data_IF_598999533318
#
_entry.id   IF_598999533318
#
_cell.length_a   1.000
_cell.length_b   1.000
_cell.length_c   1.000
_cell.angle_alpha   90.00
_cell.angle_beta   90.00
_cell.angle_gamma   90.00
#
_symmetry.space_group_name_H-M   'P 1'
#
loop_
_entity.id
_entity.type
_entity.pdbx_description
1 polymer ?
#
# COMPACT_ATOMS: atom_id res chain seq x y z
N UNK A 1 -3.44 -15.20 -26.38
CA UNK A 1 -4.42 -13.84 -26.68
C UNK A 1 -5.50 -13.23 -25.37
N UNK A 2 -4.27 -12.80 -24.89
CA UNK A 2 -5.29 -12.36 -23.94
C UNK A 2 -4.19 -10.70 -23.59
N UNK A 3 -2.95 -10.67 -24.06
CA UNK A 3 -2.12 -9.64 -23.57
C UNK A 3 -1.59 -8.48 -24.97
N UNK A 4 -2.59 -8.57 -25.63
CA UNK A 4 -2.60 -7.61 -26.93
C UNK A 4 -3.33 -6.60 -26.38
N UNK A 5 -4.34 -6.65 -25.84
CA UNK A 5 -5.84 -5.41 -25.35
C UNK A 5 -4.82 -4.88 -24.01
N UNK A 6 -3.75 -5.34 -23.28
CA UNK A 6 -3.24 -4.11 -22.30
C UNK A 6 -2.42 -2.98 -22.65
N UNK A 7 -2.03 -3.08 -24.30
CA UNK A 7 -0.98 -2.48 -24.48
C UNK A 7 -1.66 -2.37 -25.81
N UNK A 8 -1.50 -0.46 -26.15
CA UNK A 8 -2.39 -0.07 -27.11
C UNK A 8 -1.36 0.27 -28.69
N UNK A 9 -0.56 -1.15 -28.95
CA UNK A 9 0.22 -1.53 -29.76
C UNK A 9 -0.11 -1.04 -31.26
N UNK A 10 -0.96 0.01 -32.01
CA UNK A 10 -1.07 -0.24 -33.49
C UNK A 10 0.18 -0.50 -34.22
N UNK A 11 0.02 -1.37 -34.85
CA UNK A 11 0.86 -1.76 -35.69
C UNK A 11 1.05 -0.75 -37.23
N UNK A 12 2.00 -0.14 -37.22
CA UNK A 12 2.70 0.31 -38.68
C UNK A 12 3.64 -0.43 -39.17
N UNK A 13 3.08 -1.34 -39.95
CA UNK A 13 4.20 -1.53 -41.57
C UNK A 13 5.52 -1.82 -41.01
N UNK A 14 6.24 -2.55 -40.88
CA UNK A 14 8.03 -2.41 -40.99
C UNK A 14 8.42 -2.15 -42.91
N UNK A 15 8.65 -0.91 -42.67
CA UNK A 15 9.83 -0.35 -44.01
C UNK A 15 11.01 -0.29 -42.78
N UNK A 16 11.63 -1.41 -43.50
CA UNK A 16 13.61 -0.87 -43.52
C UNK A 16 14.52 -0.62 -42.59
N UNK A 17 15.04 -0.80 -42.81
CA UNK A 17 16.69 -0.89 -42.67
C UNK A 17 17.92 -1.78 -42.33
N UNK A 18 18.34 -2.76 -43.40
CA UNK A 18 19.62 -3.67 -43.02
C UNK A 18 21.11 -2.80 -42.42
N UNK A 19 22.17 -3.11 -42.48
CA UNK A 19 22.42 -4.38 -41.34
C UNK A 19 23.55 -4.25 -40.32
N UNK A 20 23.46 -5.21 -39.25
CA UNK A 20 24.30 -5.31 -38.23
C UNK A 20 25.38 -5.94 -38.87
N UNK A 21 26.91 -5.41 -38.93
CA UNK A 21 27.96 -5.84 -38.58
C UNK A 21 29.44 -4.87 -37.96
N UNK A 22 29.62 -5.49 -37.38
CA UNK A 22 31.01 -4.93 -36.91
C UNK A 22 31.15 -4.34 -35.10
N UNK A 23 30.67 -5.60 -34.26
CA UNK A 23 31.61 -4.80 -32.82
C UNK A 23 31.72 -6.25 -32.42
N UNK A 24 33.08 -7.20 -32.75
CA UNK A 24 33.28 -7.90 -31.68
C UNK A 24 35.05 -8.08 -31.87
N UNK A 25 35.58 -7.43 -30.94
CA UNK A 25 36.76 -7.33 -30.48
C UNK A 25 37.20 -6.53 -29.49
N UNK A 26 37.94 -6.75 -28.93
CA UNK A 26 39.29 -6.01 -27.77
C UNK A 26 38.29 -6.25 -26.37
N UNK A 27 38.16 -7.05 -25.48
CA UNK A 27 38.66 -7.01 -24.26
C UNK A 27 40.25 -7.10 -24.02
N UNK A 28 40.77 -5.97 -23.75
CA UNK A 28 41.77 -6.22 -22.40
C UNK A 28 42.24 -4.71 -22.45
N UNK A 29 42.68 -4.37 -21.04
CA UNK A 29 43.75 -3.30 -20.79
C UNK A 29 43.37 -2.01 -20.37
N UNK A 30 42.65 -1.51 -18.92
CA UNK A 30 43.47 -0.32 -18.64
C UNK A 30 43.04 -0.42 -17.26
N UNK A 31 42.93 -1.16 -16.25
CA UNK A 31 42.94 -0.85 -14.80
C UNK A 31 44.59 -0.84 -14.54
N UNK A 32 44.81 0.49 -13.73
CA UNK A 32 45.65 1.09 -12.77
C UNK A 32 46.34 2.15 -13.55
N UNK A 33 45.50 3.43 -13.65
CA UNK A 33 47.24 4.43 -13.11
C UNK A 33 46.50 5.92 -12.30
N UNK A 34 46.95 5.92 -11.09
CA UNK A 34 46.64 6.85 -10.40
C UNK A 34 45.59 7.65 -9.15
N UNK A 35 45.70 6.95 -7.80
CA UNK A 35 45.47 7.58 -7.23
C UNK A 35 46.53 8.90 -7.11
N UNK A 36 45.86 10.09 -6.60
CA UNK A 36 46.99 11.27 -5.87
C UNK A 36 46.02 12.58 -6.12
N UNK A 37 45.06 12.77 -4.84
CA UNK A 37 45.26 14.50 -3.71
C UNK A 37 44.19 15.07 -4.96
N UNK A 38 42.81 15.23 -3.74
CA UNK A 38 42.76 16.83 -2.78
C UNK A 38 41.55 16.90 -2.60
N UNK A 39 41.27 17.03 -0.79
CA UNK A 39 40.28 17.58 -0.04
C UNK A 39 39.74 18.94 -0.89
N UNK A 40 38.92 19.29 -0.75
CA UNK A 40 37.54 20.50 -0.42
C UNK A 40 36.33 20.27 -0.37
N UNK A 41 36.11 20.77 1.01
CA UNK A 41 34.38 21.46 0.98
C UNK A 41 33.02 20.99 -0.20
N UNK A 42 32.14 20.33 0.29
CA UNK A 42 30.49 20.89 0.17
C UNK A 42 29.56 20.13 -0.51
N UNK A 43 28.73 20.15 0.42
CA UNK A 43 27.28 19.04 0.56
C UNK A 43 27.14 19.09 -1.05
N UNK A 44 26.64 17.63 -1.23
CA UNK A 44 26.18 17.56 -2.68
C UNK A 44 24.39 16.71 -2.11
N UNK A 45 23.23 17.92 -3.05
CA UNK A 45 21.72 17.29 -2.95
C UNK A 45 21.98 16.08 -3.49
N UNK A 46 21.24 14.91 -2.63
CA UNK A 46 20.78 13.76 -3.64
C UNK A 46 19.96 13.90 -5.02
N UNK A 47 20.40 14.25 -5.85
CA UNK A 47 19.96 14.17 -7.03
C UNK A 47 19.02 12.79 -7.70
N UNK A 48 18.21 13.10 -7.05
CA UNK A 48 16.50 11.80 -7.26
C UNK A 48 16.72 11.60 -8.90
N UNK A 49 16.92 10.69 -10.05
CA UNK A 49 16.93 10.79 -11.34
C UNK A 49 15.67 10.18 -11.16
N UNK A 50 14.19 10.84 -11.77
CA UNK A 50 13.38 10.76 -12.24
C UNK A 50 13.16 10.70 -13.89
N UNK A 51 12.64 9.78 -14.73
CA UNK A 51 12.97 10.28 -16.48
C UNK A 51 11.23 11.56 -16.43
N UNK A 52 11.77 11.96 -17.65
CA UNK A 52 10.39 12.87 -17.95
C UNK A 52 9.81 12.53 -18.63
N UNK A 53 8.46 12.88 -18.21
CA UNK A 53 6.66 12.43 -18.53
C UNK A 53 6.58 13.24 -19.31
N UNK A 54 5.89 13.08 -21.17
CA UNK A 54 5.73 13.84 -22.02
C UNK A 54 4.66 14.63 -21.62
N UNK A 55 4.81 16.04 -22.43
CA UNK A 55 3.48 16.90 -22.33
C UNK A 55 1.93 16.84 -22.83
N UNK A 56 0.89 16.79 -22.38
CA UNK A 56 -0.14 16.52 -22.50
C UNK A 56 -0.04 17.74 -23.43
N UNK A 57 -0.73 17.94 -24.73
CA UNK A 57 -2.35 18.59 -25.29
C UNK A 57 -2.45 17.88 -26.71
N UNK A 58 -3.44 17.79 -26.93
CA UNK A 58 -4.38 18.11 -28.00
C UNK A 58 -5.75 18.06 -28.02
N UNK A 59 -6.69 19.00 -28.14
CA UNK A 59 -8.07 18.79 -28.42
C UNK A 59 -8.28 18.27 -29.75
N UNK A 60 -9.35 17.33 -30.16
CA UNK A 60 -10.28 17.38 -31.15
C UNK A 60 -10.23 17.23 -32.61
N UNK A 61 -11.09 16.31 -32.97
CA UNK A 61 -11.68 16.27 -34.03
C UNK A 61 -12.76 15.64 -34.42
N UNK A 62 -13.51 15.35 -35.14
CA UNK A 62 -15.04 15.10 -34.96
C UNK A 62 -15.39 14.06 -35.91
N UNK A 63 -16.26 13.24 -35.60
CA UNK A 63 -17.31 12.31 -35.91
C UNK A 63 -17.31 11.52 -37.78
N UNK A 64 -16.38 10.26 -37.84
CA UNK A 64 -18.11 9.73 -38.97
C UNK A 64 -18.65 8.34 -38.29
N UNK A 65 -20.02 8.75 -38.53
CA UNK A 65 -20.70 7.09 -38.23
C UNK A 65 -20.34 6.01 -39.18
N UNK A 66 -20.66 5.29 -38.55
CA UNK A 66 -20.36 3.51 -38.94
C UNK A 66 -21.35 3.00 -37.83
N UNK A 67 -22.48 2.64 -38.18
CA UNK A 67 -23.73 2.20 -37.66
C UNK A 67 -23.20 0.20 -37.43
N UNK A 68 -22.77 -0.53 -36.74
CA UNK A 68 -22.58 -2.09 -36.05
C UNK A 68 -23.74 -2.21 -34.69
N UNK A 69 -24.18 -3.53 -35.23
CA UNK A 69 -25.52 -4.23 -34.75
C UNK A 69 -24.92 -4.05 -32.61
N UNK A 70 -26.40 -3.79 -32.31
CA UNK A 70 -26.16 -3.86 -31.29
C UNK A 70 -26.38 -5.44 -30.59
N UNK A 71 -25.16 -5.47 -29.69
CA UNK A 71 -25.15 -6.80 -28.39
C UNK A 71 -24.45 -6.33 -27.11
N UNK A 72 -24.86 -4.82 -27.17
CA UNK A 72 -24.50 -4.36 -25.38
C UNK A 72 -25.55 -4.95 -24.64
N UNK A 73 -25.03 -5.99 -23.66
CA UNK A 73 -25.88 -6.09 -22.77
C UNK A 73 -24.98 -4.69 -21.61
N UNK A 74 -26.36 -4.19 -21.05
CA UNK A 74 -25.90 -2.95 -20.42
C UNK A 74 -25.14 -3.22 -19.35
N UNK A 75 -23.91 -3.21 -19.46
CA UNK A 75 -22.67 -3.25 -18.37
C UNK A 75 -23.60 -2.07 -17.17
N UNK A 76 -24.12 -2.69 -16.29
CA UNK A 76 -25.08 -1.22 -15.75
C UNK A 76 -23.55 -0.77 -14.93
N UNK A 77 -23.20 0.96 -15.30
CA UNK A 77 -21.94 1.16 -14.61
C UNK A 77 -22.33 1.11 -13.00
N UNK A 78 -21.68 0.49 -12.59
CA UNK A 78 -21.67 0.85 -10.83
C UNK A 78 -21.66 1.92 -10.33
N UNK A 79 -22.41 2.54 -9.63
CA UNK A 79 -22.47 4.21 -9.26
C UNK A 79 -20.96 4.54 -8.55
N UNK A 80 -20.06 3.30 -8.81
CA UNK A 80 -18.42 3.53 -8.20
C UNK A 80 -17.81 2.75 -8.85
N UNK A 81 -17.23 2.53 -9.71
CA UNK A 81 -15.97 1.52 -10.65
C UNK A 81 -15.06 1.01 -9.46
N UNK A 82 -15.73 0.18 -8.34
CA UNK A 82 -14.98 -0.46 -7.19
C UNK A 82 -14.01 -1.90 -7.60
N UNK A 83 -13.57 -1.98 -8.64
CA UNK A 83 -12.56 -2.59 -9.24
C UNK A 83 -11.57 -3.49 -7.61
N UNK A 84 -11.88 -3.39 -6.47
CA UNK A 84 -11.16 -3.71 -5.87
C UNK A 84 -12.03 -3.07 -4.47
N UNK A 85 -11.98 -4.69 -3.08
CA UNK A 85 -12.37 -3.89 -1.59
C UNK A 85 -11.72 -5.05 -1.11
N UNK A 86 -11.77 -4.59 0.39
CA UNK A 86 -11.12 -4.72 1.28
C UNK A 86 -11.71 -4.61 2.63
N UNK A 87 -11.66 -5.36 3.85
CA UNK A 87 -11.91 -4.91 4.72
C UNK A 87 -10.87 -5.16 5.71
N UNK A 88 -9.82 -3.91 6.53
CA UNK A 88 -8.82 -3.77 7.28
C UNK A 88 -9.80 -2.96 8.67
N UNK A 89 -9.37 -3.63 9.58
CA UNK A 89 -9.59 -2.90 11.04
C UNK A 89 -8.15 -2.80 11.96
N UNK A 90 -8.13 -1.74 13.10
CA UNK A 90 -7.47 -1.72 13.85
C UNK A 90 -7.64 -1.19 15.15
N UNK A 91 -7.76 -1.61 16.16
CA UNK A 91 -8.37 -0.82 17.80
C UNK A 91 -7.61 -1.04 18.52
N UNK A 92 -7.51 0.21 19.52
CA UNK A 92 -6.09 -0.14 21.06
C UNK A 92 -7.43 -0.67 22.05
N UNK A 93 -6.94 -1.52 22.88
CA UNK A 93 -7.75 -1.49 24.18
C UNK A 93 -6.85 -2.36 25.30
N UNK A 94 -7.08 -2.17 26.43
CA UNK A 94 -6.21 -2.17 27.37
C UNK A 94 -5.08 -3.16 27.63
N UNK A 95 -5.48 -4.68 26.77
CA UNK A 95 -4.39 -5.64 26.78
C UNK A 95 -3.44 -5.37 25.34
N UNK A 96 -3.83 -4.46 24.68
CA UNK A 96 -2.77 -3.89 23.26
C UNK A 96 -3.48 -3.39 22.01
N UNK A 97 -2.75 -3.68 20.66
CA UNK A 97 -3.70 -3.06 19.81
C UNK A 97 -3.40 -4.29 19.10
N UNK A 98 -5.28 -4.43 18.30
CA UNK A 98 -5.28 -5.86 17.30
C UNK A 98 -5.06 -4.94 16.11
N UNK A 99 -5.07 -5.94 14.98
CA UNK A 99 -5.24 -5.07 13.78
C UNK A 99 -5.95 -6.91 13.16
N UNK A 100 -7.03 -6.46 12.45
CA UNK A 100 -7.62 -7.75 11.79
C UNK A 100 -7.66 -7.24 9.99
N UNK A 101 -7.83 -8.25 9.51
CA UNK A 101 -8.21 -8.30 7.75
C UNK A 101 -8.53 -9.49 7.33
N UNK A 102 -9.42 -8.95 5.93
CA UNK A 102 -9.95 -10.10 5.28
C UNK A 102 -8.67 -10.69 4.03
N UNK A 103 -8.68 -11.64 3.88
CA UNK A 103 -7.66 -12.41 2.84
C UNK A 103 -8.17 -12.22 1.48
N UNK A 104 -9.12 -12.07 1.01
CA UNK A 104 -9.57 -11.53 -0.43
C UNK A 104 -9.13 -10.48 -1.08
N UNK A 105 -8.79 -11.25 -2.39
CA UNK A 105 -8.35 -10.05 -3.69
C UNK A 105 -8.97 -10.06 -4.73
N UNK A 106 -10.05 -9.19 -4.84
CA UNK A 106 -11.19 -8.65 -5.93
C UNK A 106 -10.48 -8.18 -6.87
N UNK A 107 -10.40 -8.37 -8.34
CA UNK A 107 -10.59 -7.60 -9.42
C UNK A 107 -11.72 -7.46 -10.45
N UNK A 108 -12.64 -6.43 -9.82
CA UNK A 108 -13.92 -6.26 -10.38
C UNK A 108 -15.26 -7.42 -9.79
N UNK A 109 -15.71 -8.42 -10.53
CA UNK A 109 -16.32 -9.02 -10.22
C UNK A 109 -15.89 -10.46 -10.10
N UNK A 110 -14.37 -10.62 -10.52
CA UNK A 110 -13.76 -12.12 -10.28
C UNK A 110 -12.77 -11.99 -8.80
N UNK A 111 -12.49 -13.18 -8.07
CA UNK A 111 -11.78 -13.31 -7.18
C UNK A 111 -10.37 -13.99 -7.51
N UNK A 112 -9.53 -13.10 -7.58
CA UNK A 112 -8.26 -13.00 -8.34
C UNK A 112 -7.47 -14.05 -7.46
N UNK A 113 -7.52 -13.40 -5.73
CA UNK A 113 -6.35 -14.52 -4.85
C UNK A 113 -7.43 -14.52 -3.70
N UNK A 114 -7.75 -15.32 -3.04
CA UNK A 114 -8.58 -15.83 -2.17
C UNK A 114 -7.75 -15.91 -0.40
N UNK A 115 -6.14 -15.83 -0.97
CA UNK A 115 -5.22 -15.88 0.71
C UNK A 115 -4.38 -14.82 0.28
N UNK A 116 -4.83 -13.69 0.73
CA UNK A 116 -3.81 -12.18 0.09
C UNK A 116 -3.61 -12.28 1.38
N UNK A 117 -2.12 -12.14 2.17
CA UNK A 117 -1.77 -11.36 3.23
C UNK A 117 -2.07 -9.47 3.02
N UNK A 118 -2.87 -9.20 3.92
CA UNK A 118 -2.87 -7.86 3.97
C UNK A 118 -2.39 -7.01 5.45
N UNK A 119 -1.72 -7.96 6.47
CA UNK A 119 -1.51 -7.33 7.58
C UNK A 119 0.28 -7.91 7.56
N UNK A 120 0.90 -7.29 6.97
CA UNK A 120 2.26 -6.98 7.02
C UNK A 120 3.08 -6.52 8.55
N UNK A 121 3.80 -7.20 9.45
CA UNK A 121 4.38 -7.55 10.08
C UNK A 121 5.61 -6.56 9.55
N UNK A 122 5.71 -5.33 10.14
CA UNK A 122 7.20 -3.96 9.44
C UNK A 122 8.54 -4.34 10.62
N UNK A 123 8.13 -4.39 11.74
CA UNK A 123 8.99 -4.64 12.77
C UNK A 123 8.77 -5.35 14.05
N UNK A 124 9.26 -5.55 15.00
CA UNK A 124 8.64 -5.98 16.46
C UNK A 124 7.85 -5.60 17.12
N UNK A 125 7.67 -3.98 17.33
CA UNK A 125 6.59 -3.71 17.32
C UNK A 125 5.34 -3.03 16.90
N UNK A 126 5.48 -3.17 15.61
CA UNK A 126 5.09 -2.61 14.66
C UNK A 126 4.39 -3.14 13.14
N UNK A 127 3.13 -3.22 13.24
CA UNK A 127 2.20 -4.23 12.31
C UNK A 127 1.45 -3.07 11.35
N UNK A 128 1.45 -3.67 9.78
CA UNK A 128 0.53 -1.92 9.35
C UNK A 128 -0.63 -3.24 8.31
N UNK A 129 -1.40 -2.57 8.08
CA UNK A 129 -2.52 -2.80 7.38
C UNK A 129 -2.70 -2.30 5.90
N UNK A 130 -3.31 -3.02 5.25
CA UNK A 130 -2.91 -2.68 3.45
C UNK A 130 -4.68 -2.33 3.28
N UNK A 131 -5.05 -1.43 2.32
CA UNK A 131 -5.98 -0.96 1.74
C UNK A 131 -5.86 -0.50 0.46
N UNK A 132 -6.53 -0.90 -0.56
CA UNK A 132 -6.20 0.08 -1.83
C UNK A 132 -5.75 -0.99 -3.19
N UNK A 133 -5.24 -0.72 -3.61
CA UNK A 133 -4.09 -0.83 -4.89
C UNK A 133 -3.35 -2.21 -4.00
N UNK A 134 -3.75 -3.31 -4.58
CA UNK A 134 -2.48 -4.33 -4.17
C UNK A 134 -0.84 -3.99 -4.40
N UNK A 135 -0.72 -3.63 -5.84
CA UNK A 135 0.43 -3.43 -5.95
C UNK A 135 1.32 -1.88 -5.35
N UNK A 136 0.42 -1.21 -5.32
CA UNK A 136 0.66 0.45 -4.59
C UNK A 136 0.78 -0.16 -3.17
N UNK A 137 0.40 -0.49 -2.22
CA UNK A 137 0.45 -0.90 -0.88
C UNK A 137 1.62 -2.05 -0.96
N UNK A 138 1.67 -3.22 -1.83
CA UNK A 138 2.95 -3.74 -1.21
C UNK A 138 4.38 -2.98 -1.93
N UNK A 139 4.47 -1.76 -2.67
CA UNK A 139 5.74 -1.11 -3.16
C UNK A 139 5.52 -0.41 -1.62
N UNK A 140 5.21 0.66 -1.54
CA UNK A 140 4.80 1.19 -0.29
C UNK A 140 5.63 0.93 1.22
N UNK A 141 4.94 -0.10 1.32
CA UNK A 141 4.74 -0.86 2.67
C UNK A 141 6.72 -1.46 2.50
N UNK A 142 7.05 -2.01 1.33
CA UNK A 142 8.64 -2.40 1.09
C UNK A 142 9.35 -1.27 1.55
N UNK A 143 9.04 0.04 0.68
CA UNK A 143 10.00 1.78 1.14
C UNK A 143 10.07 1.50 2.49
N UNK A 144 8.68 1.87 3.34
CA UNK A 144 8.62 2.08 4.45
C UNK A 144 9.78 0.91 5.47
N UNK A 145 9.71 0.05 5.26
CA UNK A 145 10.24 -1.00 5.68
C UNK A 145 12.19 -0.85 5.54
N UNK A 146 12.09 -0.58 4.43
CA UNK A 146 13.48 -0.05 3.75
C UNK A 146 13.98 1.14 4.95
N UNK A 147 12.89 2.07 4.89
CA UNK A 147 13.19 3.73 5.13
C UNK A 147 13.55 3.10 6.82
N UNK A 148 12.83 2.91 7.81
CA UNK A 148 12.74 2.40 9.15
C UNK A 148 13.81 1.73 9.21
N UNK A 149 14.45 0.76 8.76
CA UNK A 149 15.57 0.13 9.18
C UNK A 149 16.76 0.67 8.62
N UNK A 150 16.62 1.42 7.37
CA UNK A 150 18.10 2.75 7.78
C UNK A 150 17.86 3.61 8.79
N UNK A 151 17.02 4.15 9.53
CA UNK A 151 16.47 4.56 10.24
C UNK A 151 16.89 4.07 11.51
N UNK A 152 17.07 2.81 12.16
CA UNK A 152 17.81 2.08 12.98
C UNK A 152 18.80 2.24 12.98
N UNK A 153 19.70 1.54 11.98
CA UNK A 153 20.85 0.95 11.70
C UNK A 153 22.13 2.71 11.87
N UNK A 154 21.07 3.94 11.48
CA UNK A 154 21.90 5.06 11.48
C UNK A 154 21.88 5.59 12.87
N UNK A 155 20.77 5.71 13.87
CA UNK A 155 20.32 6.27 14.93
C UNK A 155 20.43 5.11 16.08
N UNK A 156 21.20 4.11 15.60
CA UNK A 156 21.01 3.03 16.72
C UNK A 156 19.68 2.62 17.77
N UNK A 157 18.65 3.43 17.54
CA UNK A 157 17.20 3.24 17.77
C UNK A 157 16.22 3.17 17.36
N UNK A 158 14.95 2.39 17.87
CA UNK A 158 13.99 2.22 17.01
C UNK A 158 13.43 3.43 16.69
N UNK A 159 12.59 3.31 15.25
CA UNK A 159 11.60 4.20 14.93
C UNK A 159 10.24 5.01 15.36
N UNK A 160 9.43 5.36 16.29
CA UNK A 160 8.42 5.36 17.14
C UNK A 160 7.37 5.08 16.02
N UNK A 161 5.92 4.54 16.17
CA UNK A 161 4.91 4.71 15.31
C UNK A 161 4.54 5.67 14.77
N UNK A 162 4.63 7.09 15.96
CA UNK A 162 4.33 8.62 14.58
C UNK A 162 5.12 8.76 14.11
N UNK A 163 6.30 8.13 14.44
CA UNK A 163 7.77 8.91 13.39
C UNK A 163 7.72 7.86 12.12
N UNK A 164 7.43 6.72 11.97
CA UNK A 164 7.07 5.93 10.63
C UNK A 164 5.87 6.46 10.17
N UNK A 165 4.58 6.77 10.52
CA UNK A 165 3.41 7.65 10.08
C UNK A 165 3.65 8.82 9.75
N UNK A 166 4.92 9.58 10.09
CA UNK A 166 4.94 10.67 9.29
C UNK A 166 6.07 10.30 8.43
N UNK A 167 6.88 9.77 8.35
CA UNK A 167 7.57 8.96 7.47
C UNK A 167 6.95 9.45 5.95
N UNK A 168 6.21 8.47 6.01
CA UNK A 168 5.51 7.30 5.07
C UNK A 168 4.12 8.84 4.68
N UNK A 169 3.57 9.63 5.66
CA UNK A 169 3.13 10.75 5.25
C UNK A 169 3.64 11.52 4.42
N UNK A 170 4.99 11.72 4.68
CA UNK A 170 5.99 12.71 3.89
C UNK A 170 6.54 12.07 2.95
N UNK A 171 6.68 10.63 2.79
CA UNK A 171 7.09 10.30 1.43
C UNK A 171 5.81 10.36 0.32
N UNK A 172 4.73 9.67 0.99
CA UNK A 172 3.47 9.76 -0.36
C UNK A 172 2.94 11.28 -0.57
N UNK A 173 3.21 12.62 0.14
CA UNK A 173 2.61 13.82 0.07
C UNK A 173 3.14 14.62 -1.40
N UNK A 174 4.05 13.62 -1.96
CA UNK A 174 4.37 14.51 -3.62
C UNK A 174 3.65 13.87 -4.24
N UNK A 175 3.35 12.57 -4.50
CA UNK A 175 1.99 12.00 -4.84
C UNK A 175 0.79 12.39 -5.21
N UNK A 176 0.32 13.03 -4.39
CA UNK A 176 -0.96 13.81 -3.92
C UNK A 176 -1.67 14.39 -5.53
N UNK A 177 -2.94 13.64 -5.73
CA UNK A 177 -3.74 14.18 -6.77
C UNK A 177 -3.04 12.95 -8.38
N UNK A 178 -2.21 12.05 -7.97
CA UNK A 178 -2.01 11.11 -8.99
C UNK A 178 -2.47 9.91 -8.61
N UNK A 179 -3.05 8.84 -9.55
CA UNK A 179 -3.62 7.42 -9.38
C UNK A 179 -3.21 6.78 -8.42
N UNK A 180 -2.35 6.89 -7.48
CA UNK A 180 -1.33 6.25 -6.50
C UNK A 180 -2.66 6.21 -5.46
N UNK A 181 -2.71 4.73 -5.24
CA UNK A 181 -4.18 4.45 -4.26
C UNK A 181 -3.51 3.15 -3.25
N UNK A 182 -3.25 3.82 -1.59
CA UNK A 182 -2.96 3.40 -0.83
C UNK A 182 -3.85 3.91 0.25
N UNK A 183 -3.65 2.84 1.34
CA UNK A 183 -4.68 3.38 2.47
C UNK A 183 -3.68 2.35 3.74
N UNK A 184 -3.03 2.87 4.16
CA UNK A 184 -1.83 1.89 5.00
C UNK A 184 -2.22 2.33 6.50
N UNK A 185 -2.37 1.75 7.45
CA UNK A 185 -3.15 1.38 8.68
C UNK A 185 -1.58 0.83 9.52
N UNK A 186 -1.07 1.55 10.34
CA UNK A 186 0.09 1.36 11.23
C UNK A 186 -0.67 1.00 12.54
N UNK A 187 -0.50 -0.13 12.85
CA UNK A 187 -1.04 -0.84 14.59
C UNK A 187 0.34 -1.17 15.40
N UNK A 188 0.32 -0.91 16.08
CA UNK A 188 1.52 -0.96 17.24
C UNK A 188 1.70 -0.19 18.79
N UNK A 189 2.27 -0.70 19.17
CA UNK A 189 2.35 -0.36 20.79
C UNK A 189 4.43 0.11 20.85
N UNK A 190 4.30 1.16 21.28
CA UNK A 190 5.32 2.03 21.32
C UNK A 190 5.88 2.32 22.91
N UNK A 191 6.73 2.65 24.25
CA UNK A 191 7.33 2.18 25.28
C UNK A 191 7.59 3.81 25.38
N UNK A 192 8.14 4.45 24.56
CA UNK A 192 9.33 5.66 24.35
C UNK A 192 7.77 7.26 24.61
N UNK A 193 7.00 7.17 24.21
CA UNK A 193 5.75 8.19 24.24
C UNK A 193 4.91 7.88 25.14
N UNK A 194 4.85 7.19 26.48
CA UNK A 194 4.10 7.19 27.37
C UNK A 194 2.34 6.47 27.10
N UNK A 195 2.64 6.43 26.12
CA UNK A 195 0.97 6.28 24.93
C UNK A 195 0.94 4.88 25.04
N UNK A 196 0.04 4.25 25.82
CA UNK A 196 -0.94 3.10 24.88
C UNK A 196 -1.33 2.67 23.84
N UNK A 197 -1.14 1.44 23.34
CA UNK A 197 -1.08 1.02 21.82
C UNK A 197 -1.73 2.40 20.98
N UNK A 198 -0.85 1.94 19.31
CA UNK A 198 -1.50 3.20 18.43
C UNK A 198 -2.30 2.49 17.41
N UNK A 199 -2.83 3.50 16.75
CA UNK A 199 -3.45 3.35 15.64
C UNK A 199 -3.45 3.87 14.89
N UNK A 200 -2.72 4.42 13.45
CA UNK A 200 -2.58 5.30 12.71
C UNK A 200 -2.99 5.31 11.48
N UNK A 201 -3.37 5.59 10.79
CA UNK A 201 -3.96 5.95 9.40
C UNK A 201 -3.07 6.47 8.54
N UNK A 202 -3.18 6.26 7.29
CA UNK A 202 -2.05 7.31 6.19
C UNK A 202 -2.71 7.25 5.36
N UNK A 203 -3.05 7.97 4.17
CA UNK A 203 -4.20 8.21 2.78
C UNK A 203 -2.79 8.27 1.89
N UNK A 204 -2.82 8.04 0.63
CA UNK A 204 -2.14 8.35 -0.54
C UNK A 204 -1.70 10.02 -0.47
N UNK A 205 -2.53 10.44 -0.21
CA UNK A 205 -2.49 11.92 -0.32
C UNK A 205 -1.66 12.79 0.59
N UNK A 206 -1.04 11.94 1.48
CA UNK A 206 -0.13 11.90 2.98
C UNK A 206 -0.94 12.87 4.01
N UNK A 207 -2.50 12.55 4.10
CA UNK A 207 -3.15 12.84 5.24
C UNK A 207 -2.70 11.66 6.16
N UNK A 208 -3.03 12.02 7.60
CA UNK A 208 -3.18 11.08 8.70
C UNK A 208 -3.48 11.45 9.52
N UNK A 209 -4.28 10.09 10.04
CA UNK A 209 -5.31 10.13 11.01
C UNK A 209 -4.66 9.18 12.47
N UNK A 210 -5.09 9.82 13.40
CA UNK A 210 -4.67 8.83 14.50
C UNK A 210 -5.89 8.78 15.58
N UNK A 211 -6.31 7.51 15.56
CA UNK A 211 -7.69 7.07 16.68
C UNK A 211 -7.52 5.91 17.22
N UNK A 212 -8.54 5.49 18.28
CA UNK A 212 -8.29 4.44 18.96
C UNK A 212 -8.79 3.15 18.01
N UNK A 213 -9.79 3.45 17.18
CA UNK A 213 -10.56 2.47 15.94
C UNK A 213 -10.38 3.09 14.93
N UNK A 214 -9.54 2.45 13.95
CA UNK A 214 -10.12 2.43 12.38
C UNK A 214 -10.14 1.66 11.29
N UNK A 215 -10.87 1.80 10.73
CA UNK A 215 -11.24 0.55 9.75
C UNK A 215 -11.48 1.10 8.72
N UNK A 216 -10.53 0.23 7.27
CA UNK A 216 -10.50 0.74 5.93
C UNK A 216 -10.50 -0.08 5.15
N UNK A 217 -11.58 -0.21 3.79
CA UNK A 217 -11.66 -0.63 2.74
C UNK A 217 -13.10 -0.38 2.46
N UNK A 218 -13.68 -1.05 1.19
CA UNK A 218 -15.03 -1.12 0.95
C UNK A 218 -16.16 -1.72 1.81
N UNK A 219 -15.62 -2.89 3.20
CA UNK A 219 -16.27 -2.98 4.11
C UNK A 219 -16.11 -2.72 5.62
N UNK A 220 -15.38 -1.14 5.32
CA UNK A 220 -14.89 -0.39 6.40
C UNK A 220 -16.49 0.03 7.39
N UNK A 221 -17.66 0.09 6.75
CA UNK A 221 -18.71 1.07 7.21
C UNK A 221 -19.49 -0.63 7.92
N UNK A 222 -19.28 -1.69 7.65
CA UNK A 222 -19.95 -2.64 8.22
C UNK A 222 -18.85 -3.15 9.51
N UNK A 223 -17.83 -2.94 9.41
CA UNK A 223 -17.06 -3.37 10.79
C UNK A 223 -17.45 -2.17 11.80
N UNK A 224 -17.39 -1.00 11.50
CA UNK A 224 -17.61 0.30 11.94
C UNK A 224 -19.08 -0.30 12.86
N UNK A 225 -19.74 -0.68 12.56
CA UNK A 225 -21.66 -0.80 13.18
C UNK A 225 -21.10 -2.30 14.09
N UNK A 226 -20.32 -2.98 13.99
CA UNK A 226 -19.94 -3.86 15.07
C UNK A 226 -19.05 -3.43 16.15
N UNK A 227 -18.04 -2.60 15.90
CA UNK A 227 -17.09 -2.29 16.96
C UNK A 227 -17.53 -1.13 17.60
N UNK A 228 -18.25 -0.36 16.92
CA UNK A 228 -19.11 0.69 17.89
C UNK A 228 -20.16 0.61 18.88
N UNK A 229 -20.40 -0.87 19.10
CA UNK A 229 -21.63 -1.46 20.01
C UNK A 229 -20.34 -2.51 20.69
N UNK A 230 -19.61 -3.04 20.68
CA UNK A 230 -18.70 -3.93 21.29
C UNK A 230 -17.74 -3.26 22.03
N UNK A 231 -16.84 -2.65 21.37
CA UNK A 231 -15.42 -2.26 21.76
C UNK A 231 -15.81 -1.37 23.32
N UNK A 232 -14.49 -1.71 24.39
CA UNK A 232 -14.70 -1.35 25.69
C UNK A 232 -13.00 -1.65 25.71
N UNK A 233 -12.75 -0.14 26.69
CA UNK A 233 -11.03 -0.19 27.03
C UNK A 233 -11.10 -1.36 27.46
N UNK A 234 -12.03 -2.03 28.54
CA UNK A 234 -11.57 -2.97 29.41
C UNK A 234 -11.63 -4.03 29.27
N UNK A 235 -11.93 -4.53 27.90
CA UNK A 235 -11.73 -5.49 27.21
C UNK A 235 -10.46 -6.54 27.81
N UNK A 236 -11.09 -8.06 27.84
CA UNK A 236 -9.82 -8.75 27.66
C UNK A 236 -9.46 -9.02 26.20
N UNK A 237 -8.70 -9.56 26.43
CA UNK A 237 -8.05 -10.44 25.18
C UNK A 237 -8.71 -11.54 24.68
N UNK A 238 -9.57 -12.09 25.01
CA UNK A 238 -9.88 -13.30 24.18
C UNK A 238 -11.70 -12.49 23.61
N UNK A 239 -11.87 -11.62 24.44
CA UNK A 239 -13.34 -11.35 23.80
C UNK A 239 -12.96 -10.32 22.76
N UNK A 240 -11.68 -9.17 22.79
CA UNK A 240 -11.23 -8.04 21.85
C UNK A 240 -10.68 -9.20 20.80
N UNK A 241 -9.82 -10.50 20.72
CA UNK A 241 -9.97 -11.08 19.59
C UNK A 241 -11.08 -11.78 18.38
N UNK A 242 -11.80 -12.47 19.95
CA UNK A 242 -13.78 -11.95 19.35
C UNK A 242 -14.26 -11.12 18.51
N UNK A 243 -14.34 -10.13 19.10
CA UNK A 243 -14.76 -8.85 18.31
C UNK A 243 -14.03 -8.80 17.35
N UNK A 244 -13.07 -8.67 17.09
CA UNK A 244 -11.88 -8.17 15.72
C UNK A 244 -12.60 -9.25 14.59
N UNK A 245 -12.56 -10.54 15.26
CA UNK A 245 -13.15 -11.65 14.33
C UNK A 245 -14.62 -11.48 13.67
N UNK A 246 -15.03 -11.32 14.80
CA UNK A 246 -16.90 -10.80 14.52
C UNK A 246 -17.05 -9.58 13.56
N UNK A 247 -16.52 -8.78 14.15
CA UNK A 247 -16.27 -7.33 13.34
C UNK A 247 -16.12 -7.61 11.85
N UNK A 248 -14.91 -8.82 11.39
CA UNK A 248 -14.73 -8.64 9.63
C UNK A 248 -15.90 -9.78 9.09
N UNK A 249 -16.14 -10.24 10.16
CA UNK A 249 -16.97 -11.90 9.53
C UNK A 249 -18.54 -11.41 8.78
N UNK A 250 -18.50 -9.86 10.20
CA UNK A 250 -20.08 -9.41 9.58
C UNK A 250 -19.92 -8.85 8.53
N UNK A 251 -18.83 -8.09 8.18
CA UNK A 251 -18.26 -7.17 7.24
C UNK A 251 -17.91 -8.14 5.93
N UNK A 252 -17.71 -9.29 5.94
CA UNK A 252 -17.39 -9.96 4.51
C UNK A 252 -18.27 -11.04 4.23
N UNK A 253 -19.54 -10.96 5.03
CA UNK A 253 -20.95 -11.37 4.97
C UNK A 253 -21.95 -10.60 4.27
N UNK A 254 -21.62 -8.89 4.44
CA UNK A 254 -22.38 -7.83 3.29
C UNK A 254 -21.90 -7.26 2.17
N UNK A 255 -20.30 -7.06 2.24
CA UNK A 255 -19.66 -7.00 1.76
C UNK A 255 -19.13 -7.83 0.22
N UNK A 256 -19.50 -7.63 -0.79
CA UNK A 256 -19.58 -8.79 -2.33
C UNK A 256 -17.77 -8.94 -2.52
N UNK A 257 -16.84 -7.44 -1.98
CA UNK A 257 -15.51 -7.56 -2.59
C UNK A 257 -14.57 -8.33 -1.20
N UNK A 258 -15.32 -7.79 0.37
CA UNK A 258 -13.61 -8.72 1.41
C UNK A 258 -14.58 -10.16 1.53
N UNK A 259 -13.43 -11.13 1.89
CA UNK A 259 -14.02 -12.64 2.47
C UNK A 259 -13.11 -13.53 2.39
N UNK A 260 -13.52 -14.42 3.15
CA UNK A 260 -12.92 -15.93 2.81
C UNK A 260 -12.07 -16.08 4.28
N UNK A 261 -10.84 -16.10 5.00
CA UNK A 261 -10.33 -15.62 5.78
C UNK A 261 -9.96 -14.75 6.83
N UNK A 262 -9.92 -14.41 8.28
CA UNK A 262 -9.95 -13.33 8.71
C UNK A 262 -8.52 -13.38 9.58
N UNK A 263 -7.47 -12.71 8.91
CA UNK A 263 -6.11 -12.52 9.37
C UNK A 263 -6.36 -11.93 10.65
N UNK A 264 -5.42 -12.08 11.98
CA UNK A 264 -5.80 -11.60 13.54
C UNK A 264 -4.18 -11.45 13.58
N UNK A 265 -3.63 -10.23 13.76
CA UNK A 265 -2.40 -9.97 14.75
C UNK A 265 -2.87 -9.07 16.24
N UNK A 266 -2.57 -9.48 17.51
CA UNK A 266 -2.16 -8.79 18.30
C UNK A 266 -0.64 -8.41 18.86
N UNK A 267 -0.23 -6.61 18.88
CA UNK A 267 0.86 -6.05 19.28
C UNK A 267 0.56 -5.94 20.72
N UNK A 268 1.45 -6.73 21.55
CA UNK A 268 1.27 -6.36 23.24
C UNK A 268 3.12 -5.95 22.94
N UNK A 269 3.00 -5.12 24.54
CA UNK A 269 4.38 -5.59 25.22
C UNK A 269 4.65 -6.44 25.82
N UNK A 270 6.03 -7.27 25.63
CA UNK A 270 6.69 -8.34 26.27
C UNK A 270 7.04 -8.10 27.22
N UNK A 271 7.23 -7.21 27.82
CA UNK A 271 7.80 -6.78 29.25
C UNK A 271 6.25 -6.88 30.28
N UNK A 272 6.13 -8.45 30.51
CA UNK A 272 5.22 -8.07 32.10
C UNK A 272 5.37 -7.39 33.22
N UNK A 273 5.17 -6.69 34.01
CA UNK A 273 5.21 -6.16 35.41
C UNK A 273 5.79 -7.45 36.02
N UNK A 274 6.76 -7.34 36.50
CA UNK A 274 7.30 -7.61 37.81
C UNK A 274 6.90 -7.28 38.82
#
# INVERSE_FOLDING_TARGET
MALEDICSFKDKPLQRWFPLSALETDYHNLELESLKTTQINGGIPQHIFMPPFPPTNLFISRSTSRSAPSNYSPTVERPFPLTHGTTTLGFVFQGGVIAAADTRASAGGLVACPAVHKITPIHSHLVVTSSGSGADCMLWERILIREIRLYELRHKRRLSIRGSAKLLSCMLHPFKGTNVCVALTLCGWDKEGGSFGMVIYVCSDGARLQGDIISVGSGSPYAYGVLDGGLSWSLSKEEAISLAREAVFRATHRDAYSGNNVDLFHSFSTEQPH
#
